data_IF_839161805074
#
_entry.id   IF_839161805074
#
_cell.length_a   1.000
_cell.length_b   1.000
_cell.length_c   1.000
_cell.angle_alpha   90.00
_cell.angle_beta   90.00
_cell.angle_gamma   90.00
#
_symmetry.space_group_name_H-M   'P 1'
#
loop_
_entity.id
_entity.type
_entity.pdbx_description
1 polymer ?
#
# COMPACT_ATOMS: atom_id res chain seq x y z
N UNK A 1 -13.23 2.20 -9.05
CA UNK A 1 -13.33 1.01 -8.30
C UNK A 1 -12.26 1.65 -7.99
N UNK A 2 -12.12 1.77 -6.02
CA UNK A 2 -11.04 2.12 -5.17
C UNK A 2 -10.36 0.78 -4.94
N UNK A 3 -8.62 1.33 -5.21
CA UNK A 3 -7.25 0.03 -4.91
C UNK A 3 -7.65 -0.05 -3.48
N UNK A 4 -7.39 -1.35 -2.75
CA UNK A 4 -6.78 -1.38 -1.51
C UNK A 4 -5.85 -2.38 -1.03
N UNK A 5 -4.85 -2.33 -0.30
CA UNK A 5 -4.25 -3.03 0.00
C UNK A 5 -3.78 -2.99 2.03
N UNK A 6 -3.43 -4.38 1.95
CA UNK A 6 -3.53 -4.44 3.59
C UNK A 6 -2.03 -4.60 3.74
N UNK A 7 -1.38 -4.02 5.46
CA UNK A 7 -0.44 -4.59 6.07
C UNK A 7 -0.12 -6.47 6.05
N UNK A 8 0.78 -6.66 6.68
CA UNK A 8 0.92 -7.93 7.78
C UNK A 8 0.85 -8.21 9.26
N UNK A 9 0.20 -6.94 8.99
CA UNK A 9 -0.75 -6.51 10.89
C UNK A 9 -1.87 -6.39 10.50
N UNK A 10 -2.24 -6.32 9.15
CA UNK A 10 -3.89 -6.18 9.45
C UNK A 10 -4.51 -4.80 9.09
N UNK A 11 -3.42 -3.54 9.11
CA UNK A 11 -4.04 -2.36 8.56
C UNK A 11 -4.07 -2.43 6.78
N UNK A 12 -5.20 -1.80 6.65
CA UNK A 12 -5.81 -1.39 5.61
C UNK A 12 -5.58 0.25 5.03
N UNK A 13 -5.03 0.27 3.98
CA UNK A 13 -5.31 1.57 3.22
C UNK A 13 -6.06 1.69 1.75
N UNK A 14 -6.82 2.13 1.81
CA UNK A 14 -7.31 2.46 0.25
C UNK A 14 -7.31 3.65 -0.04
N UNK A 15 -7.38 4.16 -1.32
CA UNK A 15 -7.54 5.09 -2.28
C UNK A 15 -7.96 4.75 -3.67
N UNK A 16 -8.64 5.81 -4.53
CA UNK A 16 -8.81 5.89 -5.71
C UNK A 16 -8.25 6.08 -6.84
N UNK A 17 -6.94 6.11 -6.64
CA UNK A 17 -6.12 6.03 -7.31
C UNK A 17 -4.95 5.07 -7.18
N UNK A 18 -3.83 4.31 -8.33
CA UNK A 18 -2.82 3.52 -7.45
C UNK A 18 -1.61 4.65 -7.04
N UNK A 19 -1.72 5.69 -7.56
CA UNK A 19 -0.42 6.43 -7.36
C UNK A 19 -0.71 6.88 -6.08
N UNK A 20 -1.96 7.64 -5.39
CA UNK A 20 -2.50 8.10 -4.34
C UNK A 20 -2.67 6.56 -3.43
N UNK A 21 -2.52 5.61 -3.53
CA UNK A 21 -2.43 4.18 -2.79
C UNK A 21 -0.97 4.23 -2.39
N UNK A 22 0.00 4.11 -3.35
CA UNK A 22 1.32 4.32 -3.28
C UNK A 22 1.95 5.09 -2.65
N UNK A 23 1.58 6.01 -2.65
CA UNK A 23 1.83 7.31 -1.75
C UNK A 23 1.74 6.67 0.10
N UNK A 24 0.34 6.85 0.20
CA UNK A 24 -0.27 6.30 1.41
C UNK A 24 0.35 5.21 2.21
N UNK A 25 0.48 4.04 1.12
CA UNK A 25 1.17 3.08 1.38
C UNK A 25 2.25 2.97 2.11
N UNK A 26 3.53 4.30 1.17
CA UNK A 26 4.83 4.30 1.90
C UNK A 26 4.71 4.84 2.87
N UNK A 27 3.62 6.34 2.88
CA UNK A 27 3.64 6.87 4.39
C UNK A 27 3.40 6.01 5.65
N UNK A 28 2.22 5.09 5.40
CA UNK A 28 1.64 4.05 6.37
C UNK A 28 3.60 3.49 6.78
N UNK A 29 4.24 2.53 6.14
CA UNK A 29 5.10 2.03 6.12
C UNK A 29 6.43 2.75 6.81
N UNK A 30 6.42 4.33 6.36
CA UNK A 30 7.56 4.73 7.44
C UNK A 30 6.68 5.16 8.51
N UNK A 31 5.78 5.65 8.87
CA UNK A 31 4.76 6.11 9.95
C UNK A 31 5.16 5.23 11.29
N UNK A 32 4.44 3.94 10.61
CA UNK A 32 3.90 2.55 11.87
C UNK A 32 5.08 1.73 11.98
N UNK A 33 5.74 1.59 10.67
CA UNK A 33 6.90 0.34 10.88
C UNK A 33 7.97 0.91 11.01
N UNK A 34 8.73 2.12 10.64
CA UNK A 34 9.47 2.71 10.12
C UNK A 34 10.64 2.05 9.31
N UNK A 35 9.71 1.79 8.23
CA UNK A 35 10.19 0.55 6.97
C UNK A 35 10.33 1.06 5.82
N UNK A 36 11.09 1.13 4.75
CA UNK A 36 10.57 1.50 3.44
C UNK A 36 9.65 0.24 2.27
N UNK A 37 9.24 0.97 1.49
CA UNK A 37 8.43 -0.37 0.54
C UNK A 37 8.94 0.63 -0.89
N UNK A 38 9.19 -0.16 -1.83
CA UNK A 38 9.03 0.56 -3.08
C UNK A 38 7.83 0.33 -3.86
N UNK A 39 7.35 1.30 -4.10
CA UNK A 39 6.28 1.44 -5.18
C UNK A 39 6.14 0.13 -6.34
N UNK A 40 7.28 -0.90 -7.10
CA UNK A 40 7.03 -1.98 -7.47
C UNK A 40 7.01 -2.82 -6.44
N UNK A 41 7.11 -2.83 -5.57
CA UNK A 41 6.38 -4.04 -4.46
C UNK A 41 5.03 -3.74 -4.04
N UNK A 42 4.61 -2.94 -3.65
CA UNK A 42 3.18 -2.44 -3.67
C UNK A 42 2.21 -2.84 -4.90
N UNK A 43 2.34 -2.05 -5.78
CA UNK A 43 2.25 -2.74 -6.92
C UNK A 43 1.89 -4.16 -7.65
N UNK A 44 3.17 -5.16 -7.16
CA UNK A 44 3.27 -6.19 -7.36
C UNK A 44 1.89 -7.21 -6.40
N UNK A 45 2.28 -6.87 -5.11
CA UNK A 45 0.63 -7.22 -4.09
C UNK A 45 -0.57 -6.67 -4.56
N UNK A 46 -0.69 -5.71 -5.16
CA UNK A 46 -1.83 -5.56 -5.83
C UNK A 46 -2.59 -6.10 -6.69
N UNK A 47 -1.53 -6.68 -7.60
CA UNK A 47 -2.18 -7.52 -8.70
C UNK A 47 -2.40 -9.08 -7.96
N UNK A 48 -1.82 -9.30 -6.65
CA UNK A 48 -1.66 -10.67 -6.26
C UNK A 48 -3.34 -10.77 -5.60
N UNK A 49 -3.45 -9.64 -5.16
CA UNK A 49 -4.78 -9.60 -4.11
C UNK A 49 -6.15 -9.48 -4.90
N UNK A 50 -5.82 -9.43 -6.25
CA UNK A 50 -6.88 -9.02 -6.99
C UNK A 50 -7.53 -11.00 -7.75
#
# INVERSE_FOLDING_TARGET
>A
MGKRWSCALGHRVEADTEEELVRKVQEHMRREHGTEISREKVLRDLREED
#
